data_IF_903973397891
#
_entry.id   IF_903973397891
#
_cell.length_a   1.000
_cell.length_b   1.000
_cell.length_c   1.000
_cell.angle_alpha   90.00
_cell.angle_beta   90.00
_cell.angle_gamma   90.00
#
_symmetry.space_group_name_H-M   'P 1'
#
loop_
_entity.id
_entity.type
_entity.pdbx_description
1 polymer ?
#
# COMPACT_ATOMS: atom_id res chain seq x y z
N UNK A 1 -14.41 4.73 -23.37
CA UNK A 1 -14.17 3.58 -24.67
C UNK A 1 -14.76 2.28 -24.57
N UNK A 2 -15.52 2.06 -23.32
CA UNK A 2 -15.80 0.53 -23.48
C UNK A 2 -16.79 0.44 -23.52
N UNK A 3 -18.21 1.26 -24.13
CA UNK A 3 -19.58 1.58 -23.56
C UNK A 3 -19.70 0.88 -24.96
N UNK A 4 -18.98 0.38 -26.54
CA UNK A 4 -20.01 -0.07 -27.63
C UNK A 4 -19.97 -1.58 -27.52
N UNK A 5 -18.94 -2.19 -27.33
CA UNK A 5 -18.74 -3.89 -27.23
C UNK A 5 -19.93 -4.38 -26.32
N UNK A 6 -20.84 -3.41 -25.44
CA UNK A 6 -21.48 -4.00 -24.68
C UNK A 6 -23.17 -4.09 -24.91
N UNK A 7 -23.48 -3.08 -25.50
CA UNK A 7 -24.73 -2.72 -26.61
C UNK A 7 -24.54 -3.60 -27.50
N UNK A 8 -24.15 -4.26 -28.57
CA UNK A 8 -24.36 -5.23 -29.52
C UNK A 8 -24.61 -6.75 -28.81
N UNK A 9 -23.82 -7.06 -27.43
CA UNK A 9 -23.92 -8.30 -26.81
C UNK A 9 -25.67 -8.21 -26.21
N UNK A 10 -25.85 -7.19 -25.43
CA UNK A 10 -27.52 -7.11 -25.42
C UNK A 10 -28.52 -7.57 -25.90
N UNK A 11 -28.56 -6.58 -27.47
CA UNK A 11 -29.57 -6.71 -28.45
C UNK A 11 -29.55 -8.27 -28.64
N UNK A 12 -28.85 -8.64 -28.80
CA UNK A 12 -28.60 -10.22 -29.35
C UNK A 12 -29.49 -11.61 -28.57
N UNK A 13 -29.87 -11.01 -27.53
CA UNK A 13 -30.59 -11.93 -26.51
C UNK A 13 -31.59 -11.67 -25.95
N UNK A 14 -32.71 -11.33 -26.27
CA UNK A 14 -34.06 -11.12 -26.15
C UNK A 14 -34.69 -12.09 -25.51
N UNK A 15 -35.03 -13.57 -25.99
CA UNK A 15 -35.72 -14.55 -25.78
C UNK A 15 -35.48 -15.40 -24.52
N UNK A 16 -34.31 -15.84 -24.17
CA UNK A 16 -33.94 -17.17 -22.78
C UNK A 16 -33.33 -16.89 -22.24
N UNK A 17 -32.48 -15.88 -21.88
CA UNK A 17 -31.02 -15.32 -21.54
C UNK A 17 -30.76 -14.16 -20.46
N UNK A 18 -32.08 -13.34 -20.66
CA UNK A 18 -32.04 -12.35 -19.27
C UNK A 18 -31.18 -12.90 -18.08
N UNK A 19 -31.63 -13.69 -17.62
CA UNK A 19 -30.73 -14.24 -16.22
C UNK A 19 -28.80 -14.57 -16.65
N UNK A 20 -28.42 -14.99 -17.84
CA UNK A 20 -27.40 -14.87 -18.02
C UNK A 20 -26.61 -13.39 -18.22
N UNK A 21 -27.86 -13.05 -19.05
CA UNK A 21 -27.10 -11.27 -19.34
C UNK A 21 -27.04 -10.48 -17.85
N UNK A 22 -27.91 -11.11 -16.78
CA UNK A 22 -27.44 -10.48 -16.03
C UNK A 22 -26.43 -10.80 -14.71
N UNK A 23 -26.64 -12.55 -15.11
CA UNK A 23 -25.28 -12.89 -14.13
C UNK A 23 -24.01 -12.40 -14.87
N UNK A 24 -24.10 -12.13 -16.26
CA UNK A 24 -22.86 -11.32 -16.95
C UNK A 24 -22.37 -10.21 -16.62
N UNK A 25 -23.45 -9.02 -16.26
CA UNK A 25 -23.40 -8.16 -15.67
C UNK A 25 -23.09 -7.77 -14.35
N UNK A 26 -23.02 -8.90 -13.78
CA UNK A 26 -22.93 -8.99 -12.04
C UNK A 26 -21.30 -9.17 -12.09
N UNK A 27 -20.59 -10.35 -13.20
CA UNK A 27 -19.38 -10.99 -13.42
C UNK A 27 -18.49 -9.68 -14.05
N UNK A 28 -19.03 -8.70 -14.91
CA UNK A 28 -18.46 -7.80 -15.25
C UNK A 28 -18.29 -6.33 -14.03
N UNK A 29 -19.36 -6.25 -13.18
CA UNK A 29 -19.41 -5.55 -12.06
C UNK A 29 -18.13 -6.08 -11.24
N UNK A 30 -17.53 -6.97 -11.04
CA UNK A 30 -17.10 -8.21 -9.80
C UNK A 30 -15.54 -7.64 -10.77
N UNK A 31 -14.81 -8.02 -11.84
CA UNK A 31 -14.42 -7.55 -12.80
C UNK A 31 -13.56 -6.19 -12.77
N UNK A 32 -14.45 -5.25 -13.30
CA UNK A 32 -14.30 -3.64 -12.67
C UNK A 32 -13.81 -3.92 -11.45
N UNK A 33 -14.23 -3.96 -10.23
CA UNK A 33 -14.18 -3.74 -9.36
C UNK A 33 -12.45 -4.29 -8.84
N UNK A 34 -12.18 -5.17 -9.45
CA UNK A 34 -11.07 -6.28 -9.51
C UNK A 34 -9.54 -5.09 -9.85
N UNK A 35 -10.05 -4.52 -11.66
CA UNK A 35 -9.32 -4.13 -12.16
C UNK A 35 -8.81 -2.64 -11.33
N UNK A 36 -10.40 -1.75 -10.47
CA UNK A 36 -10.17 -0.94 -9.99
C UNK A 36 -8.96 -0.85 -8.71
N UNK A 37 -8.99 -1.96 -7.93
CA UNK A 37 -8.20 -2.59 -6.88
C UNK A 37 -6.56 -2.60 -7.29
N UNK A 38 -6.33 -3.08 -8.54
CA UNK A 38 -5.21 -3.42 -9.08
C UNK A 38 -4.43 -2.32 -9.42
N UNK A 39 -5.17 -1.32 -10.05
CA UNK A 39 -4.69 0.23 -10.47
C UNK A 39 -4.36 0.84 -9.14
N UNK A 40 -5.52 0.93 -8.14
CA UNK A 40 -4.97 1.59 -7.01
C UNK A 40 -3.58 1.03 -6.16
N UNK A 41 -3.74 -0.30 -6.66
CA UNK A 41 -2.47 -0.76 -6.25
C UNK A 41 -1.20 -0.26 -6.96
N UNK A 42 -0.96 -0.16 -7.74
CA UNK A 42 -0.05 0.14 -8.83
C UNK A 42 0.11 1.64 -8.87
N UNK A 43 -0.91 2.78 -8.57
CA UNK A 43 -0.52 3.98 -7.95
C UNK A 43 0.20 3.75 -6.47
N UNK A 44 -0.27 3.61 -5.84
CA UNK A 44 0.56 3.58 -4.60
C UNK A 44 2.32 3.17 -5.31
N UNK A 45 2.20 1.56 -5.59
CA UNK A 45 3.84 1.19 -5.78
C UNK A 45 4.15 2.31 -6.52
N UNK A 46 3.89 3.30 -7.71
CA UNK A 46 4.46 4.31 -8.34
C UNK A 46 4.39 5.79 -7.19
N UNK A 47 3.84 5.75 -6.44
CA UNK A 47 3.69 6.88 -6.25
C UNK A 47 5.28 6.51 -5.10
N UNK A 48 6.36 7.04 -5.67
CA UNK A 48 7.81 7.12 -4.73
C UNK A 48 7.73 8.25 -4.30
N UNK A 49 8.55 8.44 -3.31
CA UNK A 49 8.88 10.11 -2.42
C UNK A 49 10.02 10.15 -3.63
N UNK A 50 10.19 11.47 -3.57
CA UNK A 50 10.92 12.44 -4.63
C UNK A 50 12.22 12.01 -3.72
N UNK A 51 13.77 11.44 -4.23
CA UNK A 51 14.70 11.32 -3.75
C UNK A 51 15.11 12.82 -2.83
N UNK A 52 15.18 13.64 -3.20
CA UNK A 52 15.67 15.02 -3.20
C UNK A 52 14.67 15.47 -1.34
N UNK A 53 13.65 15.03 -1.43
CA UNK A 53 12.68 14.84 -0.24
C UNK A 53 13.60 14.42 1.07
N UNK A 54 13.74 12.99 0.61
CA UNK A 54 13.92 12.30 1.44
C UNK A 54 15.45 12.74 2.12
N UNK A 55 16.45 13.22 0.80
CA UNK A 55 18.00 13.60 1.09
C UNK A 55 17.74 15.10 2.33
N UNK A 56 16.45 15.80 1.68
CA UNK A 56 16.46 17.29 2.77
C UNK A 56 16.04 16.59 4.19
N UNK A 57 15.37 15.38 4.53
CA UNK A 57 15.08 15.21 5.80
C UNK A 57 16.09 14.68 6.63
N UNK A 58 16.91 13.77 5.95
CA UNK A 58 18.23 13.32 6.32
C UNK A 58 19.22 15.11 6.74
N UNK A 59 19.10 15.96 5.75
CA UNK A 59 20.03 17.03 5.92
C UNK A 59 19.60 18.12 7.65
N UNK A 60 18.10 18.05 7.48
CA UNK A 60 17.10 18.75 8.78
C UNK A 60 17.51 17.82 10.08
N UNK A 61 17.87 16.67 9.90
CA UNK A 61 17.85 16.18 11.14
C UNK A 61 19.21 16.18 11.76
N UNK A 62 20.33 16.16 10.61
CA UNK A 62 21.45 16.59 10.92
C UNK A 62 21.85 17.90 11.63
N UNK A 63 21.49 18.80 10.87
CA UNK A 63 20.57 20.25 11.63
C UNK A 63 20.24 20.79 12.96
N UNK A 64 19.69 19.82 13.30
CA UNK A 64 18.25 19.47 14.09
C UNK A 64 19.61 18.90 15.65
N UNK A 65 20.10 17.99 15.38
CA UNK A 65 21.43 17.31 16.35
C UNK A 65 22.25 18.07 16.64
N UNK A 66 22.73 18.93 15.63
CA UNK A 66 23.80 20.09 15.57
C UNK A 66 23.41 21.17 16.68
N UNK A 67 22.29 21.53 16.02
CA UNK A 67 21.93 23.11 16.70
C UNK A 67 21.42 22.78 18.87
N UNK A 68 20.77 21.61 18.73
CA UNK A 68 20.20 21.05 20.02
C UNK A 68 21.09 21.11 21.04
N UNK A 69 22.00 20.87 21.37
CA UNK A 69 23.41 21.31 21.89
C UNK A 69 23.45 22.54 22.40
N UNK A 70 23.91 23.71 21.39
CA UNK A 70 24.28 25.02 21.76
C UNK A 70 22.95 25.45 21.92
N UNK A 71 21.48 25.52 22.34
CA UNK A 71 20.78 25.97 22.52
C UNK A 71 20.28 25.92 24.03
N UNK A 72 21.28 24.78 24.40
CA UNK A 72 20.54 24.26 25.64
C UNK A 72 21.51 23.92 27.07
N UNK A 73 22.43 24.41 26.09
CA UNK A 73 24.26 24.03 27.33
C UNK A 73 24.10 24.55 28.32
N UNK A 74 24.03 25.84 28.21
CA UNK A 74 23.55 26.50 29.66
C UNK A 74 22.78 26.47 30.61
N UNK A 75 21.60 25.74 30.37
CA UNK A 75 20.49 25.49 31.13
C UNK A 75 20.77 24.00 31.82
N UNK A 76 21.37 22.92 31.20
CA UNK A 76 21.32 21.53 31.27
C UNK A 76 23.23 21.18 31.91
N UNK A 77 23.97 22.49 31.46
CA UNK A 77 24.87 21.81 32.12
C UNK A 77 25.66 20.37 31.36
N UNK A 78 26.47 19.51 31.93
CA UNK A 78 26.95 18.26 31.50
C UNK A 78 25.60 17.27 31.11
N UNK A 79 24.16 17.47 31.98
CA UNK A 79 23.20 16.62 31.61
C UNK A 79 22.90 16.55 30.44
N UNK A 80 23.16 17.60 29.66
CA UNK A 80 22.58 17.77 28.02
C UNK A 80 23.18 16.38 27.27
N UNK A 81 24.00 16.12 27.85
CA UNK A 81 24.80 14.96 26.82
C UNK A 81 24.08 13.47 26.91
N UNK A 82 23.54 12.90 28.03
CA UNK A 82 22.76 11.51 28.09
C UNK A 82 20.92 12.35 27.10
N UNK A 83 20.70 13.14 27.46
CA UNK A 83 19.42 14.02 26.55
C UNK A 83 20.13 14.09 25.14
N UNK A 84 20.50 14.44 24.70
CA UNK A 84 21.21 14.43 23.51
C UNK A 84 20.94 13.05 22.46
N UNK A 85 21.92 12.03 23.31
CA UNK A 85 21.59 10.63 23.14
C UNK A 85 20.80 10.07 22.88
N UNK A 86 19.66 10.62 23.75
CA UNK A 86 18.15 9.71 23.53
C UNK A 86 17.40 10.31 22.71
N UNK A 87 17.39 11.93 22.33
CA UNK A 87 16.47 12.45 21.31
C UNK A 87 17.34 11.92 19.94
N UNK A 88 18.77 11.99 19.75
CA UNK A 88 19.01 11.50 18.19
C UNK A 88 18.61 10.30 18.20
N UNK A 89 19.05 9.04 19.52
CA UNK A 89 18.38 8.01 19.02
C UNK A 89 16.91 7.67 18.74
N UNK A 90 15.69 8.52 19.57
CA UNK A 90 14.80 8.48 18.61
C UNK A 90 14.37 8.64 17.46
N UNK A 91 15.22 10.06 17.15
CA UNK A 91 14.92 10.65 15.79
C UNK A 91 15.77 10.04 14.58
N UNK A 92 16.73 9.39 14.52
CA UNK A 92 17.47 8.58 13.77
C UNK A 92 16.71 7.08 13.67
N UNK A 93 15.86 6.02 14.75
CA UNK A 93 15.11 5.27 14.82
C UNK A 93 14.14 5.69 13.91
N UNK A 94 13.63 6.79 13.94
CA UNK A 94 12.45 7.25 13.67
C UNK A 94 12.77 7.42 11.95
N UNK A 95 13.78 7.93 11.64
CA UNK A 95 14.16 7.88 9.65
C UNK A 95 14.22 6.83 9.06
N UNK A 96 14.78 5.91 9.74
CA UNK A 96 14.78 4.32 9.76
C UNK A 96 13.77 3.87 9.26
N UNK A 97 12.66 3.62 10.47
CA UNK A 97 11.75 3.56 10.12
C UNK A 97 10.62 4.12 9.11
N UNK A 98 10.69 5.71 8.36
CA UNK A 98 10.06 5.93 7.78
C UNK A 98 10.60 5.42 6.06
N UNK A 99 12.24 5.31 5.99
CA UNK A 99 12.56 4.84 5.05
C UNK A 99 12.32 3.43 4.45
N UNK A 100 12.34 2.55 6.10
CA UNK A 100 11.26 1.15 5.72
C UNK A 100 9.35 1.37 5.24
N UNK A 101 8.82 2.33 5.61
CA UNK A 101 7.34 2.36 5.32
C UNK A 101 7.49 2.96 4.23
N UNK A 102 8.03 3.53 3.39
CA UNK A 102 8.30 4.24 2.00
C UNK A 102 7.36 3.05 0.94
N UNK A 103 8.27 1.88 1.13
CA UNK A 103 8.10 1.36 0.34
C UNK A 103 6.93 -0.68 0.87
N UNK A 104 5.46 -0.35 0.58
CA UNK A 104 4.86 -1.00 1.66
C UNK A 104 5.40 -2.50 0.76
N UNK A 105 5.10 -2.25 -0.54
CA UNK A 105 5.26 -3.44 -1.03
C UNK A 105 6.61 -4.61 -1.43
N UNK A 106 7.51 -3.84 -0.98
CA UNK A 106 8.93 -4.58 -1.13
C UNK A 106 9.32 -5.74 -0.31
N UNK A 107 10.07 -6.76 -1.00
CA UNK A 107 9.67 -8.08 0.38
C UNK A 107 10.92 -7.72 0.85
N UNK A 108 10.26 -7.31 2.13
CA UNK A 108 11.02 -7.02 3.17
C UNK A 108 10.53 -7.71 4.83
N UNK A 109 11.18 -7.65 6.02
CA UNK A 109 10.53 -8.17 6.96
C UNK A 109 9.54 -7.29 7.78
N UNK A 110 9.52 -6.19 6.86
CA UNK A 110 8.21 -5.22 7.66
C UNK A 110 7.28 -4.96 6.73
N UNK A 111 7.56 -5.73 5.34
CA UNK A 111 6.65 -5.39 4.26
C UNK A 111 5.58 -6.53 4.31
N UNK A 112 4.31 -5.41 3.12
CA UNK A 112 3.32 -6.69 3.02
C UNK A 112 3.44 -7.95 2.69
N UNK A 113 2.74 -8.84 3.26
CA UNK A 113 3.22 -10.55 3.30
C UNK A 113 2.15 -10.82 1.45
N UNK A 114 2.60 -10.54 0.57
CA UNK A 114 1.90 -10.24 -0.73
C UNK A 114 1.41 -12.11 -0.93
N UNK A 115 2.74 -12.77 -0.74
CA UNK A 115 2.61 -14.60 -0.44
C UNK A 115 1.29 -15.26 0.20
N UNK A 116 1.16 -14.51 1.52
CA UNK A 116 0.44 -15.00 2.29
C UNK A 116 -1.32 -14.19 1.95
N UNK A 117 -0.93 -13.51 1.43
CA UNK A 117 -2.40 -12.77 0.79
C UNK A 117 -3.20 -13.60 -0.60
N UNK A 118 -2.15 -14.01 -1.79
CA UNK A 118 -2.15 -14.41 -2.51
C UNK A 118 -2.69 -16.15 -2.45
N UNK A 119 -1.86 -16.47 -1.52
CA UNK A 119 -2.29 -17.89 -0.86
C UNK A 119 -3.40 -18.18 0.04
N UNK A 120 -3.90 -16.76 0.85
CA UNK A 120 -5.77 -17.03 1.20
C UNK A 120 -6.55 -16.64 -0.22
N UNK A 121 -6.67 -15.99 -0.91
CA UNK A 121 -7.31 -15.55 -2.61
C UNK A 121 -7.55 -17.28 -2.61
N UNK A 122 -6.26 -17.99 -2.96
CA UNK A 122 -6.09 -19.22 -3.93
C UNK A 122 -7.32 -20.23 -3.14
N UNK A 123 -6.75 -19.82 -1.97
CA UNK A 123 -8.08 -21.00 -0.65
C UNK A 123 -9.35 -21.07 -1.05
N UNK A 124 -9.51 -19.68 -0.44
CA UNK A 124 -10.89 -18.97 -0.57
C UNK A 124 -11.61 -19.65 -2.04
N UNK A 125 -11.06 -19.29 -3.40
CA UNK A 125 -11.83 -19.82 -4.29
C UNK A 125 -11.69 -20.79 -4.62
N UNK A 126 -10.86 -22.49 -4.06
CA UNK A 126 -11.23 -23.60 -3.93
C UNK A 126 -11.96 -24.25 -3.09
N UNK A 127 -12.65 -22.98 -2.00
CA UNK A 127 -13.45 -23.63 -1.31
C UNK A 127 -14.76 -22.98 -1.64
N UNK A 128 -15.06 -22.24 -2.03
CA UNK A 128 -15.87 -21.62 -2.77
C UNK A 128 -16.38 -22.76 -4.37
N UNK A 129 -15.41 -23.33 -5.25
CA UNK A 129 -15.52 -24.29 -5.84
C UNK A 129 -15.91 -25.60 -5.85
N UNK A 130 -14.87 -25.79 -4.19
CA UNK A 130 -15.79 -27.52 -3.71
C UNK A 130 -17.22 -27.41 -2.85
N UNK A 131 -18.03 -26.23 -2.55
CA UNK A 131 -18.85 -26.00 -2.12
C UNK A 131 -20.04 -26.38 -3.32
N UNK A 132 -19.68 -25.57 -4.13
CA UNK A 132 -20.34 -25.39 -5.28
C UNK A 132 -20.37 -27.59 -5.33
N UNK A 133 -20.05 -28.07 -6.25
CA UNK A 133 -19.67 -29.66 -5.86
C UNK A 133 -20.37 -30.71 -5.35
N UNK A 134 -20.42 -30.01 -4.17
CA UNK A 134 -21.15 -30.85 -2.63
C UNK A 134 -22.77 -30.80 -3.31
N UNK A 135 -23.70 -32.35 -3.38
CA UNK A 135 -24.86 -31.94 -3.94
C UNK A 135 -25.92 -32.07 -2.32
#
# INVERSE_FOLDING_TARGET
MVTLPRYRIINSSRNGTRDRAEQCNQLENHLAALIDMSGGCERIANTRVPPAFAFFVKQALLFYSLMFPFGWVQTFGILIIPMMVMIVYVLLGLEILSEELEDPFKVCDNGLNLDVIARKIELNIVQIAENDLKP
#
